data_IF_381000553322
#
_entry.id   IF_381000553322
#
_cell.length_a   1.000
_cell.length_b   1.000
_cell.length_c   1.000
_cell.angle_alpha   90.00
_cell.angle_beta   90.00
_cell.angle_gamma   90.00
#
_symmetry.space_group_name_H-M   'P 1'
#
loop_
_entity.id
_entity.type
_entity.pdbx_description
1 polymer ?
#
# COMPACT_ATOMS: atom_id res chain seq x y z
N UNK A 1 -5.03 -15.48 4.28
CA UNK A 1 -5.20 -14.34 5.22
C UNK A 1 -6.34 -14.02 5.59
N UNK A 2 -6.67 -13.92 7.11
CA UNK A 2 -7.76 -13.67 7.90
C UNK A 2 -8.18 -12.25 8.12
N UNK A 3 -9.52 -11.53 7.93
CA UNK A 3 -9.40 -10.32 8.64
C UNK A 3 -8.93 -10.08 9.68
N UNK A 4 -8.92 -10.94 10.60
CA UNK A 4 -8.62 -10.97 12.14
C UNK A 4 -7.34 -10.59 12.13
N UNK A 5 -6.25 -10.85 11.05
CA UNK A 5 -5.04 -10.91 11.10
C UNK A 5 -4.53 -9.66 10.66
N UNK A 6 -5.08 -9.17 9.54
CA UNK A 6 -4.88 -7.51 8.90
C UNK A 6 -5.32 -6.41 10.25
N UNK A 7 -6.22 -6.37 10.66
CA UNK A 7 -6.85 -5.67 11.55
C UNK A 7 -5.78 -5.46 13.10
N UNK A 8 -5.57 -6.37 13.73
CA UNK A 8 -4.54 -7.07 14.53
C UNK A 8 -3.56 -6.58 14.75
N UNK A 9 -2.72 -7.05 13.36
CA UNK A 9 -1.18 -6.46 12.88
C UNK A 9 -0.82 -5.24 12.76
N UNK A 10 -1.84 -4.48 12.17
CA UNK A 10 -2.24 -3.05 11.82
C UNK A 10 -2.45 -2.53 13.24
N UNK A 11 -3.15 -2.61 14.08
CA UNK A 11 -3.24 -1.58 15.10
C UNK A 11 -1.82 -2.18 16.15
N UNK A 12 -1.05 -3.19 16.32
CA UNK A 12 -0.10 -3.57 16.83
C UNK A 12 1.13 -3.13 16.21
N UNK A 13 1.44 -3.24 14.95
CA UNK A 13 2.44 -3.06 14.36
C UNK A 13 2.46 -1.38 13.96
N UNK A 14 1.64 -1.01 13.40
CA UNK A 14 1.51 0.53 12.78
C UNK A 14 2.23 0.71 11.41
N UNK A 15 2.71 -0.48 11.13
CA UNK A 15 3.55 0.01 9.39
C UNK A 15 2.72 -0.68 7.82
N UNK A 16 3.59 -0.58 7.17
CA UNK A 16 3.06 -1.31 6.17
C UNK A 16 3.22 -2.80 5.59
N UNK A 17 1.93 -2.82 5.53
CA UNK A 17 1.30 -4.39 5.54
C UNK A 17 1.60 -4.75 3.86
N UNK A 18 1.99 -6.26 3.81
CA UNK A 18 2.15 -6.91 2.26
C UNK A 18 1.24 -8.06 2.46
N UNK A 19 0.53 -7.84 1.98
CA UNK A 19 -0.72 -8.73 1.68
C UNK A 19 -0.36 -9.90 0.20
N UNK A 20 0.24 -11.13 0.43
CA UNK A 20 0.08 -11.72 -0.98
C UNK A 20 -0.71 -12.80 -1.10
N UNK A 21 -1.11 -13.43 -2.36
CA UNK A 21 -2.42 -14.30 -2.82
C UNK A 21 -3.72 -13.91 -2.16
N UNK A 22 -3.84 -12.72 -2.30
CA UNK A 22 -5.58 -11.99 -2.35
C UNK A 22 -6.16 -12.07 -2.94
N UNK A 23 -7.36 -13.34 -2.67
CA UNK A 23 -8.29 -13.87 -3.48
C UNK A 23 -8.86 -12.62 -4.10
N UNK A 24 -10.14 -13.39 -4.99
CA UNK A 24 -10.63 -12.37 -5.34
C UNK A 24 -12.35 -12.05 -4.39
N UNK A 25 -12.64 -13.65 -3.88
CA UNK A 25 -13.65 -13.77 -2.54
C UNK A 25 -13.79 -12.45 -1.91
N UNK A 26 -12.45 -11.84 -1.40
CA UNK A 26 -11.98 -11.08 -0.72
C UNK A 26 -12.27 -9.50 -1.11
N UNK A 27 -12.32 -9.30 -2.34
CA UNK A 27 -13.07 -8.24 -2.92
C UNK A 27 -14.55 -8.27 -2.66
N UNK A 28 -15.46 -9.00 -2.26
CA UNK A 28 -16.98 -8.59 -2.19
C UNK A 28 -17.22 -7.63 -1.29
N UNK A 29 -17.97 -7.25 -1.96
CA UNK A 29 -18.54 -5.13 -1.12
C UNK A 29 -18.21 -5.39 0.08
N UNK A 30 -19.46 -6.85 0.75
CA UNK A 30 -19.99 -6.99 2.10
C UNK A 30 -18.36 -7.59 3.05
N UNK A 31 -17.53 -7.79 2.50
CA UNK A 31 -16.62 -8.42 3.11
C UNK A 31 -15.85 -8.18 4.59
N UNK A 32 -15.72 -8.07 5.37
CA UNK A 32 -14.81 -7.60 6.52
C UNK A 32 -13.69 -7.04 6.10
N UNK A 33 -13.17 -7.57 4.74
CA UNK A 33 -11.58 -7.21 4.43
C UNK A 33 -11.99 -5.58 4.11
N UNK A 34 -12.84 -6.20 3.28
CA UNK A 34 -13.04 -4.83 2.07
C UNK A 34 -13.49 -3.15 3.01
N UNK A 35 -14.39 -3.82 4.37
CA UNK A 35 -14.49 -2.88 5.35
C UNK A 35 -13.40 -2.29 5.77
N UNK A 36 -12.25 -3.04 6.64
CA UNK A 36 -11.23 -2.63 6.76
C UNK A 36 -10.21 -2.36 6.09
N UNK A 37 -9.94 -2.33 4.82
CA UNK A 37 -8.94 -1.89 3.47
C UNK A 37 -9.92 -0.45 3.19
N UNK A 38 -10.97 -0.20 3.29
CA UNK A 38 -11.75 1.60 3.09
C UNK A 38 -11.58 1.93 4.19
N UNK A 39 -11.30 1.79 5.27
CA UNK A 39 -11.32 2.60 6.73
C UNK A 39 -9.83 3.06 6.48
N UNK A 40 -8.67 1.98 6.42
CA UNK A 40 -7.43 1.85 6.83
C UNK A 40 -6.82 2.82 5.86
N UNK A 41 -7.47 3.57 5.10
CA UNK A 41 -6.84 4.98 4.38
C UNK A 41 -6.91 5.82 5.11
N UNK A 42 -7.99 6.25 5.91
CA UNK A 42 -7.97 7.54 7.00
C UNK A 42 -6.87 7.30 8.11
N UNK A 43 -6.44 8.53 8.83
CA UNK A 43 -5.11 8.70 9.70
C UNK A 43 -5.99 8.24 11.40
N UNK A 44 -7.30 8.64 11.23
CA UNK A 44 -8.50 7.97 12.50
C UNK A 44 -8.94 6.71 12.08
N UNK A 45 -8.75 5.75 11.05
CA UNK A 45 -9.30 4.90 10.37
C UNK A 45 -9.40 3.86 11.56
N UNK A 46 -10.43 3.56 12.02
CA UNK A 46 -10.75 2.59 12.96
C UNK A 46 -11.56 1.69 12.69
N UNK A 47 -11.99 0.12 12.93
CA UNK A 47 -12.74 -0.59 12.94
C UNK A 47 -13.29 -1.13 14.44
N UNK A 48 -14.62 -1.22 14.93
CA UNK A 48 -15.27 -2.14 15.52
C UNK A 48 -15.27 -3.48 15.77
N UNK A 49 -14.75 -4.50 16.53
CA UNK A 49 -15.10 -5.82 16.49
C UNK A 49 -15.30 -6.11 18.23
N UNK A 50 -16.36 -6.75 18.30
CA UNK A 50 -16.47 -7.95 19.74
C UNK A 50 -15.14 -8.95 20.05
N UNK A 51 -14.73 -8.47 21.04
CA UNK A 51 -14.08 -9.49 21.54
C UNK A 51 -14.35 -9.97 22.87
N UNK A 52 -14.52 -11.46 23.08
CA UNK A 52 -14.65 -12.08 24.50
C UNK A 52 -14.23 -11.79 25.63
N UNK A 53 -14.11 -11.40 26.85
CA UNK A 53 -13.51 -10.98 28.03
C UNK A 53 -14.10 -11.65 28.89
N UNK A 54 -13.72 -12.91 29.45
CA UNK A 54 -14.79 -13.47 30.50
C UNK A 54 -16.30 -13.61 30.50
N UNK A 55 -16.52 -14.60 29.52
CA UNK A 55 -17.95 -14.82 29.19
C UNK A 55 -18.43 -13.43 28.47
N UNK A 56 -18.14 -11.57 28.65
CA UNK A 56 -18.62 -10.66 27.86
C UNK A 56 -18.29 -10.20 26.22
N UNK A 57 -19.28 -10.15 25.48
CA UNK A 57 -18.41 -9.14 24.85
C UNK A 57 -18.61 -8.26 24.72
N UNK A 58 -17.33 -7.52 24.18
CA UNK A 58 -17.04 -6.05 24.64
C UNK A 58 -16.57 -5.38 22.76
N UNK A 59 -17.17 -4.21 22.47
CA UNK A 59 -16.93 -3.78 21.23
C UNK A 59 -15.21 -3.33 21.38
N UNK A 60 -14.30 -3.69 20.71
CA UNK A 60 -13.00 -2.73 20.72
C UNK A 60 -13.34 -2.04 19.62
N UNK A 61 -12.33 -1.24 19.31
CA UNK A 61 -11.90 -0.64 18.34
C UNK A 61 -10.50 -1.00 18.05
N UNK A 62 -10.04 -1.20 16.85
CA UNK A 62 -8.78 -1.17 16.64
C UNK A 62 -8.44 -0.35 15.34
N UNK A 63 -7.42 0.23 15.52
CA UNK A 63 -7.04 1.09 14.43
C UNK A 63 -6.25 0.75 12.90
N UNK A 64 -7.14 0.62 11.77
CA UNK A 64 -6.49 0.45 10.68
C UNK A 64 -5.58 0.86 9.66
N UNK A 65 -5.41 2.64 10.20
CA UNK A 65 -4.75 2.95 9.23
C UNK A 65 -3.37 2.43 8.95
N UNK A 66 -2.74 2.54 7.59
CA UNK A 66 -1.51 2.30 7.28
C UNK A 66 -1.70 2.08 5.73
N UNK A 67 -0.33 1.91 5.10
CA UNK A 67 -0.04 1.54 3.97
C UNK A 67 -0.38 -0.07 3.33
N UNK A 68 -1.03 -0.42 2.47
CA UNK A 68 -1.11 -1.69 2.41
C UNK A 68 -0.43 -2.02 1.17
N UNK A 69 0.17 -3.14 0.83
CA UNK A 69 0.69 -3.67 -0.39
C UNK A 69 0.04 -4.87 -0.75
N UNK A 70 -0.99 -4.90 -1.52
CA UNK A 70 -1.14 -6.40 -1.94
C UNK A 70 -1.19 -6.80 -3.03
N UNK A 71 -0.77 -8.06 -3.55
CA UNK A 71 -0.89 -8.79 -4.80
C UNK A 71 -1.86 -9.45 -5.23
N UNK A 72 -2.85 -9.29 -6.14
CA UNK A 72 -4.13 -10.13 -6.06
C UNK A 72 -4.10 -10.60 -7.55
N UNK A 73 -4.69 -11.49 -8.37
CA UNK A 73 -4.71 -11.89 -9.63
C UNK A 73 -6.32 -10.71 -10.28
N UNK A 74 -6.83 -10.55 -9.16
CA UNK A 74 -7.99 -9.47 -9.98
C UNK A 74 -7.81 -8.04 -8.81
N UNK A 75 -8.28 -7.08 -10.06
CA UNK A 75 -8.77 -5.90 -9.50
C UNK A 75 -9.81 -5.97 -8.33
N UNK A 76 -10.46 -4.74 -7.15
CA UNK A 76 -10.87 -4.69 -6.25
C UNK A 76 -12.56 -4.81 -7.08
N UNK A 77 -13.39 -5.15 -6.79
CA UNK A 77 -14.75 -5.05 -7.65
C UNK A 77 -15.60 -4.07 -6.57
N UNK A 78 -15.06 -3.49 -5.42
CA UNK A 78 -15.72 -2.36 -4.68
C UNK A 78 -15.16 -1.13 -4.97
N UNK A 79 -15.73 -0.43 -5.79
CA UNK A 79 -15.64 1.21 -6.54
C UNK A 79 -14.90 1.80 -5.52
N UNK A 80 -15.45 2.25 -4.30
CA UNK A 80 -14.92 2.64 -2.83
C UNK A 80 -13.29 2.10 -2.65
N UNK A 81 -13.25 1.08 -2.27
CA UNK A 81 -11.65 0.54 -2.40
C UNK A 81 -10.55 1.04 -3.57
N UNK A 82 -11.26 0.21 -4.96
CA UNK A 82 -10.61 0.63 -5.96
C UNK A 82 -10.17 2.49 -6.64
N UNK A 83 -10.80 3.15 -5.86
CA UNK A 83 -10.59 4.31 -5.83
C UNK A 83 -9.62 5.26 -4.78
N UNK A 84 -9.68 3.85 -4.14
CA UNK A 84 -8.25 4.58 -2.68
C UNK A 84 -6.44 3.71 -2.93
N UNK A 85 -6.94 2.66 -4.21
CA UNK A 85 -5.69 1.66 -4.42
C UNK A 85 -5.55 2.52 -5.34
N UNK A 86 -3.81 2.41 -5.84
CA UNK A 86 -2.81 2.86 -6.56
C UNK A 86 -2.52 1.40 -7.38
N UNK A 87 -3.21 1.14 -8.42
CA UNK A 87 -3.13 -0.52 -9.15
C UNK A 87 -2.10 -0.42 -10.13
N UNK A 88 -1.46 -1.30 -9.79
CA UNK A 88 -0.03 -1.70 -10.69
C UNK A 88 -0.11 -3.01 -11.31
N UNK A 89 -0.45 -2.72 -12.68
CA UNK A 89 -1.02 -4.18 -13.57
C UNK A 89 0.44 -4.50 -14.46
N UNK A 90 0.72 -5.87 -13.76
CA UNK A 90 2.09 -6.65 -13.71
C UNK A 90 1.67 -7.38 -15.21
N UNK A 91 2.24 -7.15 -16.24
CA UNK A 91 2.49 -8.68 -17.14
C UNK A 91 3.36 -9.40 -16.75
N UNK A 92 2.88 -10.58 -17.16
CA UNK A 92 3.85 -11.97 -17.15
C UNK A 92 5.56 -11.60 -18.14
N UNK A 93 5.99 -11.30 -17.87
CA UNK A 93 7.36 -11.20 -18.55
C UNK A 93 7.71 -12.89 -19.38
N UNK A 94 8.18 -12.51 -20.32
CA UNK A 94 9.00 -13.49 -21.12
C UNK A 94 10.23 -14.09 -21.07
N UNK A 95 10.60 -15.04 -20.69
CA UNK A 95 12.03 -15.57 -20.45
C UNK A 95 13.32 -14.38 -21.19
N UNK A 96 13.03 -14.35 -22.48
CA UNK A 96 13.56 -13.20 -23.47
C UNK A 96 13.40 -11.90 -22.79
N UNK A 97 12.28 -11.22 -22.23
CA UNK A 97 12.63 -9.60 -21.73
C UNK A 97 13.01 -9.79 -19.99
N UNK A 98 13.02 -11.05 -19.80
CA UNK A 98 13.46 -11.27 -18.11
C UNK A 98 15.06 -11.21 -18.48
N UNK A 99 15.93 -11.82 -19.44
CA UNK A 99 17.08 -11.77 -20.04
C UNK A 99 17.30 -10.07 -20.68
N UNK A 100 16.62 -9.50 -21.21
CA UNK A 100 17.08 -8.88 -21.78
C UNK A 100 17.16 -7.48 -20.56
N UNK A 101 16.99 -7.02 -19.54
CA UNK A 101 16.34 -6.82 -18.81
C UNK A 101 17.81 -7.10 -17.64
N UNK A 102 17.83 -7.81 -17.55
CA UNK A 102 18.74 -8.84 -16.25
C UNK A 102 18.02 -8.85 -14.79
N UNK A 103 17.20 -9.25 -15.19
CA UNK A 103 15.77 -9.44 -14.41
C UNK A 103 16.03 -11.07 -14.11
N UNK A 104 16.54 -11.35 -12.96
CA UNK A 104 17.09 -12.94 -11.83
C UNK A 104 15.49 -13.63 -12.01
N UNK A 105 15.75 -15.12 -12.78
CA UNK A 105 14.43 -16.05 -12.65
C UNK A 105 14.50 -16.20 -11.08
N UNK A 106 15.31 -16.71 -10.70
CA UNK A 106 15.08 -16.64 -8.97
C UNK A 106 15.88 -15.79 -8.11
N UNK A 107 15.84 -15.40 -6.70
CA UNK A 107 16.18 -14.88 -5.77
C UNK A 107 17.46 -15.48 -5.09
N UNK A 108 18.53 -15.20 -5.83
CA UNK A 108 19.47 -15.31 -5.82
C UNK A 108 20.11 -14.44 -5.29
N UNK A 109 21.60 -15.43 -4.06
CA UNK A 109 22.54 -14.40 -3.36
C UNK A 109 23.05 -13.07 -3.66
N UNK A 110 23.29 -12.63 -4.90
CA UNK A 110 23.40 -11.30 -4.99
C UNK A 110 22.52 -10.69 -5.11
N UNK A 111 21.42 -10.86 -5.55
CA UNK A 111 19.65 -10.61 -5.20
C UNK A 111 19.28 -10.10 -3.85
N UNK A 112 19.56 -10.87 -2.95
CA UNK A 112 19.10 -11.15 -1.75
C UNK A 112 20.35 -9.90 -0.62
N UNK A 113 21.57 -9.61 -1.56
CA UNK A 113 21.89 -8.99 -0.68
C UNK A 113 21.91 -7.25 -1.00
N UNK A 114 21.30 -7.81 -2.27
CA UNK A 114 20.75 -6.10 -3.09
C UNK A 114 19.83 -5.67 -2.19
N UNK A 115 18.65 -6.56 -2.16
CA UNK A 115 17.67 -6.65 -1.63
C UNK A 115 17.63 -5.91 0.11
N UNK A 116 18.76 -6.23 1.10
CA UNK A 116 19.49 -6.16 2.20
C UNK A 116 19.65 -4.73 2.34
N UNK A 117 20.57 -3.90 0.94
CA UNK A 117 21.03 -2.89 1.39
C UNK A 117 20.37 -2.26 1.16
N UNK A 118 18.79 -2.39 -0.09
CA UNK A 118 18.03 -0.72 0.22
C UNK A 118 17.06 -0.93 1.14
N UNK A 119 16.80 -2.50 1.69
CA UNK A 119 16.30 -2.28 3.56
C UNK A 119 16.85 -1.75 4.62
N UNK A 120 18.25 -1.86 4.27
CA UNK A 120 19.01 -0.86 5.72
C UNK A 120 18.89 0.18 4.97
N UNK A 121 19.09 1.12 3.67
CA UNK A 121 18.88 2.61 3.40
C UNK A 121 17.51 3.03 3.50
N UNK A 122 16.61 2.54 3.37
CA UNK A 122 15.21 2.56 3.36
C UNK A 122 15.05 2.86 5.35
N UNK A 123 15.24 1.89 6.03
CA UNK A 123 15.56 2.42 7.19
C UNK A 123 16.33 3.49 7.97
N UNK A 124 17.33 3.57 7.28
CA UNK A 124 18.56 4.58 7.46
C UNK A 124 17.61 6.56 7.03
N UNK A 125 17.08 5.97 6.10
CA UNK A 125 15.88 7.52 5.97
C UNK A 125 15.06 6.91 6.89
N UNK A 126 14.24 6.50 7.19
CA UNK A 126 13.02 6.63 8.20
C UNK A 126 14.03 7.07 9.77
N UNK A 127 14.67 6.81 9.55
CA UNK A 127 15.44 7.16 11.11
C UNK A 127 16.21 8.56 11.12
N UNK A 128 16.28 9.37 9.81
CA UNK A 128 16.58 10.53 9.57
C UNK A 128 15.58 11.10 9.12
N UNK A 129 14.29 10.57 8.88
CA UNK A 129 13.07 11.64 8.42
C UNK A 129 12.12 11.63 9.61
N UNK A 130 12.21 10.87 10.41
CA UNK A 130 11.59 10.78 11.71
C UNK A 130 10.53 12.16 12.51
N UNK A 131 11.58 12.79 12.52
CA UNK A 131 11.59 14.07 13.42
C UNK A 131 11.13 15.39 13.11
N UNK A 132 11.01 14.82 11.48
CA UNK A 132 10.75 16.00 10.23
C UNK A 132 10.92 16.09 9.18
N UNK A 133 10.65 15.08 8.34
CA UNK A 133 10.34 15.46 6.92
C UNK A 133 9.20 16.69 6.87
N UNK A 134 9.69 18.14 6.29
CA UNK A 134 8.85 18.75 5.77
C UNK A 134 7.96 18.11 4.62
N UNK A 135 6.67 18.14 5.07
CA UNK A 135 6.03 17.32 3.94
C UNK A 135 6.08 18.14 3.21
N UNK A 136 6.81 18.59 2.25
CA UNK A 136 6.59 19.30 0.95
C UNK A 136 5.65 18.46 0.40
N UNK A 137 4.47 19.41 0.40
CA UNK A 137 3.02 19.12 -0.32
C UNK A 137 3.71 19.52 -1.55
N UNK A 138 4.41 18.69 -2.60
CA UNK A 138 4.28 18.94 -4.07
C UNK A 138 2.68 18.59 -4.74
N UNK A 139 1.90 19.72 -4.42
CA UNK A 139 0.73 19.39 -4.81
C UNK A 139 0.94 18.87 -6.14
N UNK A 140 0.23 17.92 -7.18
CA UNK A 140 -0.28 17.73 -8.71
C UNK A 140 -1.27 18.72 -9.06
N UNK A 141 -1.49 19.83 -9.22
CA UNK A 141 -2.32 20.26 -9.92
C UNK A 141 -2.96 20.03 -11.25
N UNK A 142 -3.41 18.66 -11.26
CA UNK A 142 -3.88 18.30 -12.51
C UNK A 142 -5.65 18.31 -12.65
N UNK A 143 -6.22 19.06 -13.85
CA UNK A 143 -7.51 19.55 -14.08
C UNK A 143 -7.83 18.39 -14.38
N UNK A 144 -6.87 17.42 -15.15
CA UNK A 144 -7.37 15.98 -15.93
C UNK A 144 -7.65 14.60 -14.30
N UNK A 145 -7.25 14.99 -13.45
CA UNK A 145 -7.64 13.80 -12.33
C UNK A 145 -8.65 13.61 -11.08
N UNK A 146 -9.48 12.54 -10.95
CA UNK A 146 -10.42 13.04 -9.63
C UNK A 146 -9.60 13.44 -8.60
N UNK A 147 -10.59 14.26 -7.22
CA UNK A 147 -9.88 14.47 -6.43
C UNK A 147 -9.47 13.29 -5.15
N UNK A 148 -9.87 12.19 -5.31
CA UNK A 148 -9.36 11.14 -4.98
C UNK A 148 -8.14 10.74 -5.63
N UNK A 149 -7.52 10.43 -6.74
CA UNK A 149 -6.55 10.41 -7.02
C UNK A 149 -5.48 11.37 -6.82
N UNK A 150 -5.65 12.68 -7.01
CA UNK A 150 -4.65 13.45 -6.40
C UNK A 150 -4.71 13.07 -5.10
N UNK A 151 -5.15 12.80 -4.17
CA UNK A 151 -4.70 12.56 -2.84
C UNK A 151 -3.98 11.16 -2.95
N UNK A 152 -4.32 10.21 -3.63
CA UNK A 152 -3.38 9.48 -3.21
C UNK A 152 -1.95 9.48 -4.04
N UNK A 153 -1.82 10.13 -5.13
CA UNK A 153 -0.69 10.69 -5.95
C UNK A 153 0.12 11.74 -4.90
N UNK A 154 -0.54 12.53 -4.43
CA UNK A 154 0.16 14.14 -3.64
C UNK A 154 0.95 12.93 -2.38
N UNK A 155 0.29 12.12 -1.94
CA UNK A 155 0.78 11.13 -0.79
C UNK A 155 2.18 10.41 -1.08
N UNK A 156 2.25 9.85 -2.53
CA UNK A 156 3.87 9.11 -2.98
C UNK A 156 4.49 10.31 -3.59
N UNK A 157 4.19 11.49 -3.96
CA UNK A 157 4.99 12.41 -4.22
C UNK A 157 5.59 13.34 -2.87
N UNK A 158 5.03 13.46 -2.48
CA UNK A 158 5.52 13.71 -1.44
C UNK A 158 6.56 13.59 -0.32
N UNK A 159 7.46 12.01 -1.25
CA UNK A 159 8.20 11.34 -0.29
C UNK A 159 9.73 11.08 -1.51
N UNK A 160 9.05 11.94 -2.98
CA UNK A 160 9.88 11.67 -3.99
C UNK A 160 10.97 12.97 -4.39
N UNK A 161 12.10 12.87 -4.04
CA UNK A 161 13.07 13.83 -4.31
C UNK A 161 12.48 14.84 -5.90
N UNK A 162 12.56 16.05 -5.10
CA UNK A 162 12.22 17.13 -6.40
C UNK A 162 12.87 16.70 -7.71
N UNK A 163 14.07 16.25 -7.77
CA UNK A 163 14.59 16.41 -9.54
C UNK A 163 14.26 15.21 -10.13
N UNK A 164 13.37 14.13 -9.11
CA UNK A 164 12.73 13.14 -10.00
C UNK A 164 11.32 13.55 -10.02
N UNK A 165 10.73 14.08 -9.87
CA UNK A 165 9.27 14.65 -9.61
C UNK A 165 8.85 14.88 -11.39
N UNK A 166 9.03 15.73 -11.76
CA UNK A 166 8.93 15.82 -13.35
C UNK A 166 8.32 14.42 -14.46
N UNK A 167 9.41 12.93 -13.90
CA UNK A 167 9.38 11.67 -14.49
C UNK A 167 8.97 11.41 -13.96
N UNK A 168 8.49 11.61 -12.56
CA UNK A 168 7.16 10.52 -11.68
C UNK A 168 6.13 11.15 -12.25
N UNK A 169 5.68 12.12 -12.27
CA UNK A 169 4.51 12.83 -12.69
C UNK A 169 3.92 12.25 -13.77
N UNK A 170 4.30 12.48 -14.72
CA UNK A 170 4.40 11.87 -16.04
C UNK A 170 4.13 10.61 -15.95
N UNK A 171 4.81 9.33 -15.14
CA UNK A 171 4.67 8.40 -15.15
C UNK A 171 3.11 8.08 -14.59
N UNK A 172 2.61 8.51 -13.40
CA UNK A 172 1.81 8.91 -12.71
C UNK A 172 0.68 9.00 -13.57
N UNK A 173 0.76 10.26 -14.43
CA UNK A 173 -0.58 10.45 -15.42
C UNK A 173 -0.98 9.00 -16.14
N UNK A 174 0.33 8.62 -17.09
CA UNK A 174 -0.31 7.50 -17.84
C UNK A 174 -0.39 5.83 -17.34
N UNK A 175 -0.68 6.21 -16.01
CA UNK A 175 -1.26 4.88 -15.31
C UNK A 175 -2.56 4.88 -14.50
N UNK A 176 -3.36 6.21 -14.77
CA UNK A 176 -4.49 6.73 -13.58
C UNK A 176 -5.60 6.93 -15.51
#
# INVERSE_FOLDING_TARGET
>A
VTAANIFRMQDMARGTQFIDEFESKYFDKDSSLVQILNNGYKYDGVVMRCENSNGKHKPVPFNVFGPKVIAARTEPQDDALRSRCFVLRLNKPTIAELHQHNIPLEFTGPTRKHAEQLRNRLLGLRFTCYHGMPVAFNKVESESLSPRAAQIINSILSVVPREWLPGFQTALENHL
#
